data_IF_544521528751
#
_entry.id   IF_544521528751
#
_cell.length_a   1.000
_cell.length_b   1.000
_cell.length_c   1.000
_cell.angle_alpha   90.00
_cell.angle_beta   90.00
_cell.angle_gamma   90.00
#
_symmetry.space_group_name_H-M   'P 1'
#
loop_
_entity.id
_entity.type
_entity.pdbx_description
1 polymer ?
#
# COMPACT_ATOMS: atom_id res chain seq x y z
N UNK A 1 -15.65 17.74 -9.90
CA UNK A 1 -14.43 17.59 -10.72
C UNK A 1 -13.82 16.58 -10.19
N UNK A 2 -12.87 15.61 -11.31
CA UNK A 2 -13.03 14.39 -11.03
C UNK A 2 -11.44 14.77 -10.54
N UNK A 3 -11.74 13.51 -9.29
CA UNK A 3 -10.54 12.74 -8.58
C UNK A 3 -9.09 12.96 -8.87
N UNK A 4 -9.07 12.74 -9.91
CA UNK A 4 -7.33 12.64 -10.15
C UNK A 4 -7.14 13.90 -10.64
N UNK A 5 -7.88 14.85 -11.02
CA UNK A 5 -7.77 16.55 -11.27
C UNK A 5 -7.23 17.03 -9.81
N UNK A 6 -7.78 16.95 -9.09
CA UNK A 6 -7.69 17.30 -7.87
C UNK A 6 -6.28 16.83 -7.24
N UNK A 7 -6.15 15.49 -7.55
CA UNK A 7 -4.92 14.95 -7.02
C UNK A 7 -3.69 15.79 -7.55
N UNK A 8 -3.81 15.73 -8.90
CA UNK A 8 -2.61 16.37 -9.87
C UNK A 8 -2.62 17.75 -9.02
N UNK A 9 -3.55 18.44 -9.22
CA UNK A 9 -3.57 20.20 -8.31
C UNK A 9 -2.73 19.87 -7.15
N UNK A 10 -3.34 19.29 -6.26
CA UNK A 10 -2.20 19.42 -5.09
C UNK A 10 -1.04 18.46 -4.85
N UNK A 11 -0.87 17.48 -6.11
CA UNK A 11 0.75 17.39 -6.31
C UNK A 11 1.49 18.35 -6.69
N UNK A 12 0.70 19.95 -7.52
CA UNK A 12 1.62 20.70 -8.39
C UNK A 12 1.67 21.91 -6.90
N UNK A 13 0.57 21.85 -6.53
CA UNK A 13 0.59 23.12 -5.23
C UNK A 13 1.40 23.16 -4.31
N UNK A 14 1.63 21.53 -4.04
CA UNK A 14 2.08 21.41 -2.23
C UNK A 14 1.87 21.53 -1.22
N UNK A 15 2.75 22.23 -0.33
CA UNK A 15 2.38 22.50 0.60
C UNK A 15 1.65 23.98 1.23
N UNK A 16 1.25 23.99 -0.02
CA UNK A 16 0.49 25.60 0.24
C UNK A 16 -1.15 25.58 0.36
N UNK A 17 -1.67 24.22 0.30
CA UNK A 17 -2.92 23.85 0.83
C UNK A 17 -2.92 23.52 2.67
N UNK A 18 -3.38 23.98 3.71
CA UNK A 18 -3.69 23.77 5.02
C UNK A 18 -3.84 22.70 5.42
N UNK A 19 -3.10 21.70 6.55
CA UNK A 19 -2.91 20.64 6.52
C UNK A 19 -4.66 20.06 6.96
N UNK A 20 -4.96 20.91 7.97
CA UNK A 20 -6.57 20.24 8.16
C UNK A 20 -7.72 20.57 7.16
N UNK A 21 -7.68 21.22 6.17
CA UNK A 21 -8.57 21.57 4.69
C UNK A 21 -8.35 20.14 3.94
N UNK A 22 -6.60 19.67 3.88
CA UNK A 22 -6.13 18.21 3.31
C UNK A 22 -7.51 17.14 4.05
N UNK A 23 -7.08 17.38 5.82
CA UNK A 23 -8.21 16.24 6.60
C UNK A 23 -9.93 16.40 5.64
N UNK A 24 -10.23 17.21 5.58
CA UNK A 24 -11.94 17.73 5.35
C UNK A 24 -11.45 17.08 4.06
N UNK A 25 -10.87 17.24 2.98
CA UNK A 25 -10.82 17.20 1.29
C UNK A 25 -10.40 15.52 1.29
N UNK A 26 -9.88 15.19 2.35
CA UNK A 26 -9.64 13.48 2.21
C UNK A 26 -10.97 12.54 2.49
N UNK A 27 -11.69 12.97 3.59
CA UNK A 27 -12.97 12.80 4.04
C UNK A 27 -14.11 12.65 2.44
N UNK A 28 -13.77 13.85 1.61
CA UNK A 28 -14.84 13.90 0.59
C UNK A 28 -14.59 13.07 -0.57
N UNK A 29 -13.26 12.65 -0.69
CA UNK A 29 -12.28 12.07 -1.65
C UNK A 29 -12.88 10.71 -1.14
N UNK A 30 -12.74 10.45 0.26
CA UNK A 30 -12.71 8.92 0.29
C UNK A 30 -11.04 8.43 0.18
N UNK A 31 -9.98 9.06 0.83
CA UNK A 31 -9.03 9.21 0.83
C UNK A 31 -8.74 8.85 2.25
N UNK A 32 -7.56 8.05 2.46
CA UNK A 32 -6.74 8.34 4.02
C UNK A 32 -6.47 9.66 4.42
N UNK A 33 -6.86 10.58 5.52
CA UNK A 33 -5.98 11.53 5.62
C UNK A 33 -4.91 11.75 5.63
N UNK A 34 -4.42 10.76 6.04
CA UNK A 34 -2.47 10.38 6.30
C UNK A 34 -2.17 10.51 5.10
N UNK A 35 -2.69 9.75 3.40
CA UNK A 35 -2.50 9.50 2.66
C UNK A 35 -2.29 11.03 1.68
N UNK A 36 -3.74 11.87 1.82
CA UNK A 36 -3.69 13.15 1.52
C UNK A 36 -2.58 14.05 1.71
N UNK A 37 -2.29 13.94 3.12
CA UNK A 37 -1.25 14.82 4.00
C UNK A 37 0.53 14.31 2.91
N UNK A 38 0.57 13.22 2.73
CA UNK A 38 2.00 12.86 1.94
C UNK A 38 1.61 13.35 0.71
N UNK A 39 0.78 13.27 -0.17
CA UNK A 39 0.52 13.65 -1.22
C UNK A 39 0.81 15.14 -1.59
N UNK A 40 0.13 15.74 -0.43
CA UNK A 40 0.74 17.02 -0.56
C UNK A 40 1.86 17.91 -0.04
N UNK A 41 2.57 17.03 0.59
CA UNK A 41 3.89 17.22 0.84
C UNK A 41 4.12 17.76 2.61
N UNK A 42 2.81 17.19 3.11
CA UNK A 42 3.44 17.54 4.52
C UNK A 42 3.45 16.59 5.88
N UNK A 43 3.77 16.82 6.81
CA UNK A 43 4.31 15.71 7.59
C UNK A 43 2.64 15.16 7.76
N UNK A 44 3.26 13.70 8.38
CA UNK A 44 1.95 13.01 8.69
C UNK A 44 1.43 13.40 10.43
N UNK A 45 0.40 13.51 11.00
CA UNK A 45 0.78 13.58 12.40
C UNK A 45 0.28 12.05 12.80
N UNK A 46 1.05 12.43 14.69
CA UNK A 46 1.34 11.16 15.08
C UNK A 46 -0.19 10.56 15.26
N UNK A 47 -0.85 10.75 15.29
CA UNK A 47 -2.61 10.43 15.98
C UNK A 47 -2.99 9.60 14.44
N UNK A 48 -2.69 9.72 13.25
CA UNK A 48 -3.09 9.31 11.84
C UNK A 48 -1.79 8.08 11.45
N UNK A 49 -0.48 7.69 12.12
CA UNK A 49 0.26 7.04 11.54
C UNK A 49 -0.36 5.73 12.34
N UNK A 50 0.42 4.48 12.08
CA UNK A 50 -0.20 3.29 12.13
C UNK A 50 1.05 2.93 13.84
N UNK A 51 0.73 2.38 14.59
CA UNK A 51 0.88 1.95 15.77
C UNK A 51 2.43 1.56 15.77
N UNK A 52 3.46 1.27 16.92
CA UNK A 52 4.10 0.53 16.68
C UNK A 52 4.24 -1.06 16.82
N UNK A 53 4.70 -1.91 15.35
CA UNK A 53 4.96 -2.94 15.12
C UNK A 53 5.87 -3.51 14.91
N UNK A 54 6.29 -4.96 15.23
CA UNK A 54 7.15 -5.99 15.26
C UNK A 54 7.57 -6.08 13.59
N UNK A 55 8.49 -5.83 12.93
CA UNK A 55 8.93 -6.16 11.76
C UNK A 55 8.68 -7.41 10.93
N UNK A 56 8.85 -8.61 12.12
CA UNK A 56 9.06 -9.20 11.35
C UNK A 56 7.22 -10.02 11.25
N UNK A 57 6.60 -9.53 12.06
CA UNK A 57 5.00 -9.57 12.72
C UNK A 57 4.47 -9.49 11.54
N UNK A 58 4.89 -7.93 10.95
CA UNK A 58 4.41 -6.90 9.58
C UNK A 58 4.61 -8.29 8.14
N UNK A 59 5.77 -8.70 8.42
CA UNK A 59 6.33 -9.69 7.32
C UNK A 59 5.85 -10.73 7.51
N UNK A 60 5.53 -11.44 8.35
CA UNK A 60 4.65 -12.83 8.47
C UNK A 60 2.86 -12.31 7.89
N UNK A 61 2.26 -11.51 8.56
CA UNK A 61 1.42 -11.08 8.20
C UNK A 61 1.08 -10.48 6.78
N UNK A 62 1.88 -9.67 6.03
CA UNK A 62 1.78 -9.70 4.66
C UNK A 62 1.74 -10.51 3.66
N UNK A 63 2.56 -11.79 4.05
CA UNK A 63 2.77 -12.87 3.18
C UNK A 63 1.64 -13.86 3.68
N UNK A 64 1.20 -13.72 4.73
CA UNK A 64 0.28 -15.14 4.74
C UNK A 64 -1.12 -14.49 4.09
N UNK A 65 -1.34 -12.96 4.29
CA UNK A 65 -2.16 -12.29 3.99
C UNK A 65 -2.39 -12.35 2.00
N UNK A 66 -1.29 -12.45 1.51
CA UNK A 66 -1.08 -12.38 -0.16
C UNK A 66 -1.31 -13.98 -0.78
N UNK A 67 -1.20 -14.89 0.06
CA UNK A 67 -1.39 -16.27 -0.12
C UNK A 67 -3.25 -16.52 -0.10
N UNK A 68 -3.77 -15.47 0.22
CA UNK A 68 -5.37 -15.72 0.48
C UNK A 68 -5.55 -15.36 -1.01
N UNK A 69 -6.91 -15.72 -1.82
CA UNK A 69 -7.57 -16.06 -2.62
C UNK A 69 -8.77 -14.68 -2.40
N UNK A 70 -9.87 -14.37 -3.26
CA UNK A 70 -10.59 -13.09 -2.95
C UNK A 70 -11.63 -13.79 -1.99
N UNK A 71 -12.40 -14.90 -2.03
CA UNK A 71 -13.28 -14.83 -1.02
C UNK A 71 -12.37 -14.91 0.42
N UNK A 72 -11.44 -15.45 0.54
CA UNK A 72 -10.73 -15.49 1.95
C UNK A 72 -10.35 -13.98 2.63
N UNK A 73 -10.16 -13.41 0.93
CA UNK A 73 -9.45 -11.77 1.42
C UNK A 73 -10.39 -10.91 2.10
N UNK A 74 -11.58 -11.61 1.23
CA UNK A 74 -13.07 -10.70 1.76
C UNK A 74 -13.52 -10.87 3.34
N UNK A 75 -13.67 -12.06 3.77
CA UNK A 75 -13.69 -12.59 4.74
C UNK A 75 -12.67 -12.34 5.84
N UNK A 76 -11.20 -12.16 5.31
CA UNK A 76 -10.11 -11.56 6.18
C UNK A 76 -10.53 -10.31 6.79
N UNK A 77 -10.50 -9.09 5.50
CA UNK A 77 -11.52 -7.79 5.81
C UNK A 77 -12.66 -7.42 6.82
N UNK A 78 -13.69 -8.37 6.59
CA UNK A 78 -14.69 -8.62 7.66
C UNK A 78 -14.22 -8.99 9.38
N UNK A 79 -13.33 -10.15 9.63
CA UNK A 79 -12.54 -10.33 10.19
C UNK A 79 -11.52 -9.03 11.02
N UNK A 80 -10.84 -8.70 10.16
CA UNK A 80 -9.86 -7.15 10.79
C UNK A 80 -10.58 -5.70 11.43
N UNK A 81 -12.20 -5.78 10.67
CA UNK A 81 -12.88 -4.77 11.10
C UNK A 81 -13.11 -5.06 12.29
N UNK A 82 -13.77 -6.20 12.63
CA UNK A 82 -14.44 -6.44 13.67
C UNK A 82 -13.89 -6.60 15.21
N UNK A 83 -12.45 -6.48 14.52
CA UNK A 83 -11.32 -6.42 15.71
C UNK A 83 -11.65 -5.06 17.07
N UNK A 84 -11.64 -4.87 17.81
CA UNK A 84 -11.82 -3.61 18.77
C UNK A 84 -10.46 -3.03 18.67
N UNK A 85 -11.18 -1.41 18.23
CA UNK A 85 -9.89 -0.85 17.64
C UNK A 85 -9.39 -0.24 19.69
N UNK A 86 -7.99 -0.81 19.72
CA UNK A 86 -7.67 -0.18 20.62
C UNK A 86 -6.67 0.83 20.55
N UNK A 87 -7.00 2.06 21.25
CA UNK A 87 -6.91 3.33 21.43
C UNK A 87 -5.35 3.56 22.32
N UNK A 88 -4.21 2.93 21.74
CA UNK A 88 -3.15 3.59 22.54
C UNK A 88 -2.05 3.41 21.39
N UNK A 89 -2.03 5.29 22.15
CA UNK A 89 -0.87 5.94 20.81
C UNK A 89 0.66 5.65 21.76
N UNK A 90 0.74 4.23 20.95
CA UNK A 90 2.50 3.94 20.57
C UNK A 90 2.89 5.24 20.31
N UNK A 91 4.51 5.11 20.23
CA UNK A 91 5.28 6.44 19.81
C UNK A 91 4.84 6.14 18.34
N UNK A 92 5.42 6.79 17.54
CA UNK A 92 4.87 6.82 16.36
C UNK A 92 6.36 5.91 15.40
N UNK A 93 5.87 4.74 15.15
CA UNK A 93 6.96 4.03 14.01
C UNK A 93 7.44 5.19 13.05
N UNK A 94 8.45 5.50 12.94
CA UNK A 94 9.40 6.38 11.95
C UNK A 94 9.44 5.45 11.00
N UNK A 95 9.86 4.68 10.54
CA UNK A 95 9.74 3.28 9.33
C UNK A 95 11.67 3.76 9.45
N UNK A 96 12.54 2.96 9.98
CA UNK A 96 13.54 2.72 10.16
C UNK A 96 13.96 2.49 8.57
N UNK A 97 14.55 3.50 7.50
CA UNK A 97 14.97 3.21 6.07
C UNK A 97 16.23 2.60 6.91
N UNK A 98 16.63 1.43 5.85
CA UNK A 98 18.10 1.07 6.22
C UNK A 98 19.33 1.82 5.32
N UNK A 99 18.16 2.43 4.60
CA UNK A 99 19.64 4.05 3.79
C UNK A 99 18.97 5.38 4.24
N UNK A 100 19.95 6.13 4.91
CA UNK A 100 19.46 7.21 5.12
C UNK A 100 19.59 8.33 3.74
N UNK A 101 19.55 8.08 2.69
CA UNK A 101 19.12 8.53 1.47
C UNK A 101 17.64 9.38 0.93
N UNK A 102 17.32 10.69 1.15
CA UNK A 102 16.21 11.47 1.07
C UNK A 102 15.56 10.49 -0.63
N UNK A 103 14.70 10.46 -0.73
CA UNK A 103 14.12 10.33 -1.80
C UNK A 103 14.56 11.45 -3.12
N UNK A 104 14.70 11.32 -4.04
CA UNK A 104 15.49 11.87 -5.32
C UNK A 104 14.09 12.75 -6.01
N UNK A 105 12.98 12.09 -5.96
CA UNK A 105 11.90 12.63 -6.71
C UNK A 105 10.83 12.94 -5.89
N UNK A 106 9.64 14.06 -5.98
CA UNK A 106 8.59 13.77 -5.12
C UNK A 106 7.64 12.59 -4.82
N UNK A 107 7.53 12.28 -5.98
CA UNK A 107 6.62 10.86 -6.50
C UNK A 107 7.59 9.67 -5.29
N UNK A 108 8.65 9.27 -5.25
CA UNK A 108 8.75 8.69 -4.41
C UNK A 108 8.99 8.88 -2.99
N UNK A 109 9.31 9.95 -2.53
CA UNK A 109 8.90 10.46 -0.99
C UNK A 109 7.70 10.35 -0.82
N UNK A 110 6.57 10.60 -1.99
CA UNK A 110 4.86 10.24 -1.82
C UNK A 110 5.04 8.70 -1.66
N UNK A 111 5.65 7.76 -2.05
CA UNK A 111 5.29 6.09 -2.30
C UNK A 111 6.27 5.73 -1.65
N UNK A 112 6.88 6.55 -0.81
CA UNK A 112 7.59 6.02 0.53
C UNK A 112 6.60 6.04 1.81
N UNK A 113 6.00 7.66 1.86
CA UNK A 113 5.05 7.78 2.73
C UNK A 113 4.06 7.38 2.87
N UNK A 114 3.21 6.57 1.80
CA UNK A 114 2.07 5.72 1.03
C UNK A 114 1.78 4.83 2.07
N UNK A 115 3.40 3.90 1.86
CA UNK A 115 3.52 2.25 2.10
C UNK A 115 3.95 2.95 3.59
N UNK A 116 4.53 3.35 4.31
CA UNK A 116 4.81 4.10 5.65
C UNK A 116 3.38 4.08 6.20
N UNK A 117 2.56 4.49 5.85
CA UNK A 117 0.81 4.81 6.44
C UNK A 117 0.32 3.55 6.32
N UNK A 118 0.96 2.56 5.55
CA UNK A 118 -0.09 1.21 5.93
C UNK A 118 0.90 0.44 7.10
N UNK A 119 1.91 0.98 7.34
CA UNK A 119 3.15 0.71 8.49
C UNK A 119 3.74 -0.37 7.93
N UNK A 120 3.76 -0.52 6.64
CA UNK A 120 4.95 -1.11 5.80
C UNK A 120 6.45 -0.52 6.02
N UNK A 121 7.31 -1.36 5.61
CA UNK A 121 8.31 -0.79 5.01
C UNK A 121 8.86 -1.89 3.77
N UNK A 122 9.60 -1.23 2.90
CA UNK A 122 9.66 -2.08 1.61
C UNK A 122 10.27 -3.70 1.82
N UNK A 123 10.70 -4.02 2.77
CA UNK A 123 11.34 -5.47 2.57
C UNK A 123 10.35 -6.23 3.15
N UNK A 124 9.07 -5.66 3.37
CA UNK A 124 7.71 -6.18 3.26
C UNK A 124 7.07 -6.43 2.22
N UNK A 125 6.50 -5.56 0.83
CA UNK A 125 6.30 -5.64 -0.13
C UNK A 125 6.67 -6.27 -1.31
N UNK A 126 7.81 -7.49 -1.23
CA UNK A 126 8.29 -8.43 -2.23
C UNK A 126 7.23 -9.60 -2.67
N UNK A 127 6.15 -9.99 -1.80
CA UNK A 127 5.15 -10.70 -2.25
C UNK A 127 4.22 -9.64 -3.26
N UNK A 128 4.15 -8.66 -3.91
CA UNK A 128 3.35 -8.05 -4.71
C UNK A 128 4.24 -8.33 -5.87
N UNK A 129 4.71 -8.68 -6.41
CA UNK A 129 5.51 -9.72 -7.47
C UNK A 129 6.32 -8.58 -7.92
N UNK A 130 6.85 -7.63 -7.10
CA UNK A 130 8.34 -6.67 -8.03
C UNK A 130 9.06 -7.12 -7.01
N UNK A 131 10.39 -7.08 -7.59
CA UNK A 131 11.48 -7.41 -6.85
C UNK A 131 12.16 -6.06 -5.82
N UNK A 132 12.86 -6.24 -4.91
CA UNK A 132 12.88 -5.45 -3.77
C UNK A 132 13.85 -4.67 -4.44
N UNK A 133 14.91 -4.78 -5.57
CA UNK A 133 15.83 -3.88 -6.27
C UNK A 133 14.78 -2.59 -6.99
N UNK A 134 13.23 -3.45 -7.72
CA UNK A 134 12.75 -2.39 -8.22
C UNK A 134 11.90 -1.60 -7.34
N UNK A 135 11.52 -1.76 -5.97
CA UNK A 135 10.45 -1.22 -5.14
C UNK A 135 11.47 0.23 -4.69
N UNK A 136 12.64 -0.38 -3.96
CA UNK A 136 13.89 0.34 -3.84
C UNK A 136 14.17 1.57 -4.75
N UNK A 137 14.39 1.37 -6.21
CA UNK A 137 14.54 2.10 -7.41
C UNK A 137 13.15 3.21 -7.56
N UNK A 138 11.74 2.86 -7.27
CA UNK A 138 10.27 3.33 -7.05
C UNK A 138 10.52 4.04 -6.06
N UNK A 139 10.58 3.89 -4.76
CA UNK A 139 10.79 4.80 -3.30
C UNK A 139 11.79 5.90 -3.29
N UNK A 140 12.98 5.65 -4.09
CA UNK A 140 14.10 6.10 -4.08
C UNK A 140 14.10 7.47 -5.59
N UNK A 141 14.43 6.62 -6.56
CA UNK A 141 14.38 7.71 -7.71
C UNK A 141 12.87 7.94 -8.36
N UNK A 142 12.08 6.71 -8.79
CA UNK A 142 11.49 6.89 -9.82
C UNK A 142 11.96 7.25 -11.12
N UNK A 143 12.82 7.14 -11.30
CA UNK A 143 13.59 7.13 -13.40
C UNK A 143 11.93 6.81 -14.27
N UNK A 144 12.33 7.68 -14.98
CA UNK A 144 11.48 7.09 -16.07
C UNK A 144 12.19 6.16 -16.46
N UNK A 145 11.16 4.93 -16.82
CA UNK A 145 11.17 3.78 -17.63
C UNK A 145 10.35 2.91 -18.25
N UNK A 146 10.22 2.30 -18.91
CA UNK A 146 9.03 1.35 -19.78
C UNK A 146 8.08 1.01 -19.10
N UNK A 147 8.66 0.78 -17.66
CA UNK A 147 7.70 -0.25 -16.66
C UNK A 147 6.90 0.17 -15.67
N UNK A 148 7.18 1.75 -15.45
CA UNK A 148 6.54 2.51 -14.78
C UNK A 148 5.33 2.47 -14.93
N UNK A 149 4.46 1.87 -15.67
CA UNK A 149 3.01 1.57 -15.86
C UNK A 149 2.71 0.51 -15.14
N UNK A 150 3.48 -0.61 -15.61
CA UNK A 150 3.45 -1.92 -14.35
C UNK A 150 4.19 -1.69 -13.62
N UNK A 151 4.67 -0.80 -12.43
CA UNK A 151 5.25 -0.44 -11.50
C UNK A 151 3.90 -0.04 -10.58
N UNK A 152 4.03 0.79 -10.85
CA UNK A 152 1.91 1.57 -10.47
C UNK A 152 1.04 0.78 -10.09
N UNK A 153 0.75 0.12 -11.50
CA UNK A 153 -0.11 -1.01 -11.43
C UNK A 153 -0.05 -2.19 -10.36
N UNK A 154 1.27 -2.46 -10.12
CA UNK A 154 1.54 -3.80 -8.98
C UNK A 154 1.31 -3.31 -7.74
N UNK A 155 1.66 -1.85 -7.18
CA UNK A 155 1.52 -1.30 -5.92
C UNK A 155 0.44 -0.57 -5.55
N UNK A 156 -0.73 0.16 -6.58
CA UNK A 156 -2.55 0.63 -6.52
C UNK A 156 -2.53 0.05 -5.68
N UNK A 157 -3.35 -1.34 -6.16
CA UNK A 157 -3.99 -2.14 -5.34
C UNK A 157 -3.70 -2.45 -3.54
N UNK A 158 -2.53 -2.85 -3.75
CA UNK A 158 -1.76 -3.14 -2.01
C UNK A 158 -1.62 -1.87 -1.10
N UNK A 159 -1.98 -0.60 -1.51
CA UNK A 159 -1.62 0.27 -1.53
C UNK A 159 -3.45 0.80 -0.90
N UNK A 160 -4.25 0.17 -1.50
CA UNK A 160 -5.47 0.48 -1.09
C UNK A 160 -5.78 1.72 -2.40
N UNK A 161 -5.19 1.76 -3.67
CA UNK A 161 -5.23 3.32 -4.42
C UNK A 161 -5.94 2.87 -5.48
N UNK A 162 -6.99 3.80 -6.06
CA UNK A 162 -7.67 3.60 -7.20
C UNK A 162 -6.34 3.92 -7.98
N UNK A 163 -6.16 2.83 -9.38
CA UNK A 163 -5.57 3.33 -10.54
C UNK A 163 -5.15 4.54 -11.01
N UNK A 164 -6.33 4.89 -11.57
CA UNK A 164 -6.46 6.10 -11.96
C UNK A 164 -5.57 7.64 -11.02
N UNK A 165 -6.54 7.55 -9.53
CA UNK A 165 -5.59 8.63 -9.21
C UNK A 165 -4.07 8.06 -8.30
N UNK A 166 -3.43 7.12 -8.13
CA UNK A 166 -2.29 7.23 -8.32
C UNK A 166 -1.17 7.43 -9.80
N UNK A 167 -1.30 7.29 -10.67
CA UNK A 167 -1.38 7.59 -12.19
C UNK A 167 -1.14 9.01 -11.70
N UNK A 168 -2.12 10.03 -11.44
CA UNK A 168 -2.57 11.16 -11.17
C UNK A 168 -1.38 11.61 -10.13
N UNK A 169 -0.96 11.30 -9.01
CA UNK A 169 0.00 11.57 -8.23
C UNK A 169 1.22 11.25 -8.67
N UNK A 170 1.43 10.30 -9.95
CA UNK A 170 2.81 10.14 -10.02
C UNK A 170 3.00 10.53 -11.16
N UNK A 171 1.99 11.68 -11.65
CA UNK A 171 2.24 12.37 -13.12
C UNK A 171 2.40 11.63 -14.13
N UNK A 172 1.75 10.68 -14.41
CA UNK A 172 1.33 9.67 -15.41
C UNK A 172 0.28 9.32 -16.37
N UNK A 173 0.23 9.26 -17.52
CA UNK A 173 -0.82 8.91 -17.81
C UNK A 173 -1.75 8.37 -17.98
N UNK A 174 -3.32 7.78 -17.71
CA UNK A 174 -4.00 6.87 -17.20
C UNK A 174 -4.32 6.41 -18.62
N UNK A 175 -4.22 5.03 -19.14
CA UNK A 175 -5.22 4.87 -19.88
C UNK A 175 -6.35 3.52 -19.38
N UNK A 176 -7.53 3.50 -19.95
CA UNK A 176 -8.26 2.72 -19.32
C UNK A 176 -8.20 1.11 -19.88
N UNK A 177 -7.40 1.11 -20.98
CA UNK A 177 -6.95 -0.36 -20.98
C UNK A 177 -6.47 -1.27 -19.67
N UNK A 178 -5.38 -0.21 -18.87
CA UNK A 178 -4.93 -0.62 -17.77
C UNK A 178 -6.01 -0.81 -16.60
N UNK A 179 -6.09 -2.57 -16.92
CA UNK A 179 -7.33 -2.85 -15.93
C UNK A 179 -6.18 -2.86 -14.01
N UNK A 180 -6.72 -2.90 -13.55
CA UNK A 180 -6.36 -3.33 -11.75
C UNK A 180 -6.55 -4.32 -11.71
N UNK A 181 -5.25 -4.92 -10.92
CA UNK A 181 -4.98 -6.18 -10.60
C UNK A 181 -6.17 -6.94 -9.64
N UNK A 182 -7.22 -7.48 -9.57
CA UNK A 182 -8.28 -7.40 -8.79
C UNK A 182 -7.87 -7.76 -7.88
N UNK A 183 -7.18 -9.04 -7.78
CA UNK A 183 -6.62 -9.62 -6.16
C UNK A 183 -5.47 -8.60 -5.43
N UNK A 184 -4.78 -7.89 -6.02
CA UNK A 184 -3.91 -6.54 -5.37
C UNK A 184 -5.13 -5.68 -4.63
N UNK A 185 -6.40 -5.34 -5.32
CA UNK A 185 -7.31 -4.33 -4.80
C UNK A 185 -8.08 -5.11 -3.44
N UNK A 186 -8.27 -6.55 -3.28
CA UNK A 186 -8.67 -7.09 -2.24
C UNK A 186 -7.72 -6.97 -0.85
N UNK A 187 -6.14 -7.33 -1.64
CA UNK A 187 -5.37 -7.34 -0.56
C UNK A 187 -5.27 -6.06 -0.31
N UNK A 188 -5.46 -4.75 -0.71
CA UNK A 188 -5.14 -2.99 -0.16
C UNK A 188 -6.32 -2.80 1.09
N UNK A 189 -7.29 -3.61 0.71
CA UNK A 189 -8.92 -3.36 1.41
C UNK A 189 -7.92 -3.87 2.85
N UNK A 190 -7.71 -5.21 2.81
CA UNK A 190 -7.45 -5.70 4.31
C UNK A 190 -6.15 -4.76 4.76
N UNK A 191 -4.96 -4.60 3.68
CA UNK A 191 -4.18 -3.60 4.53
C UNK A 191 -4.30 -2.37 4.81
N UNK A 192 -5.28 -1.87 4.08
CA UNK A 192 -5.81 -0.53 4.78
C UNK A 192 -7.01 -0.75 6.34
N UNK A 193 -7.42 -1.96 6.20
CA UNK A 193 -8.36 -2.11 7.53
C UNK A 193 -6.92 -2.80 8.74
N UNK A 194 -6.47 -2.94 8.21
CA UNK A 194 -4.94 -3.10 9.54
C UNK A 194 -4.53 -1.83 9.95
N UNK A 195 -4.24 -1.02 9.28
CA UNK A 195 -3.42 0.18 9.80
C UNK A 195 -3.89 0.63 11.03
N UNK A 196 -4.99 0.43 12.02
CA UNK A 196 -5.13 0.78 13.13
C UNK A 196 -4.81 -0.22 14.43
N UNK A 197 -4.06 -1.90 13.70
CA UNK A 197 -3.73 -2.82 14.58
C UNK A 197 -3.22 -3.01 15.00
N UNK A 198 -2.89 -3.82 16.32
CA UNK A 198 -1.57 -3.63 17.11
C UNK A 198 -0.68 -4.86 17.34
N UNK A 199 0.05 -5.16 16.86
CA UNK A 199 1.17 -6.47 16.93
C UNK A 199 0.18 -7.42 17.39
N UNK A 200 -0.65 -7.37 18.56
CA UNK A 200 -1.45 -9.01 19.17
C UNK A 200 -2.09 -9.24 18.15
N UNK A 201 -2.85 -8.42 17.40
CA UNK A 201 -3.84 -8.13 16.76
C UNK A 201 -3.86 -8.71 15.22
N UNK A 202 -2.37 -7.87 14.77
CA UNK A 202 -1.68 -8.46 13.53
C UNK A 202 -1.46 -10.05 13.53
N UNK A 203 -0.74 -10.80 15.09
CA UNK A 203 -0.65 -12.10 14.92
C UNK A 203 -1.52 -12.66 14.85
N UNK A 204 -3.32 -12.27 15.21
CA UNK A 204 -4.35 -13.02 15.32
C UNK A 204 -5.01 -12.94 13.67
N UNK A 205 -4.79 -11.97 13.01
CA UNK A 205 -4.78 -11.92 11.54
C UNK A 205 -4.38 -13.08 11.00
N UNK A 206 -3.29 -13.09 10.77
CA UNK A 206 -2.02 -13.29 10.64
C UNK A 206 -2.54 -15.22 10.41
N UNK A 207 -2.86 -15.86 12.34
CA UNK A 207 -3.52 -17.20 12.07
C UNK A 207 -4.62 -17.30 11.74
N UNK A 208 -5.84 -16.59 10.87
CA UNK A 208 -6.76 -16.40 10.75
C UNK A 208 -6.61 -16.42 9.10
N UNK A 209 -5.62 -15.97 8.85
CA UNK A 209 -5.22 -16.00 7.44
C UNK A 209 -4.67 -17.58 7.14
N UNK A 210 -3.86 -18.06 7.88
CA UNK A 210 -3.50 -19.63 7.93
C UNK A 210 -4.52 -20.45 7.99
N UNK A 211 -5.87 -20.48 8.75
CA UNK A 211 -6.38 -21.49 8.90
C UNK A 211 -7.76 -21.36 7.98
N UNK A 212 -7.75 -20.10 7.07
CA UNK A 212 -8.53 -20.22 5.50
C UNK A 212 -7.59 -20.55 4.26
N UNK A 213 -6.72 -20.30 4.79
CA UNK A 213 -5.77 -21.13 3.55
C UNK A 213 -5.68 -22.43 3.46
N UNK A 214 -5.82 -22.98 4.49
CA UNK A 214 -5.77 -24.90 4.94
C UNK A 214 -6.92 -25.13 4.58
N UNK A 215 -7.58 -24.57 4.76
CA UNK A 215 -9.49 -25.33 4.61
C UNK A 215 -9.53 -24.99 2.94
N UNK A 216 -8.85 -24.24 2.15
CA UNK A 216 -8.86 -24.21 0.83
C UNK A 216 -8.05 -25.22 0.40
N UNK A 217 -7.33 -26.11 0.45
CA UNK A 217 -6.03 -27.21 0.41
C UNK A 217 -6.73 -28.41 0.18
N UNK A 218 -7.80 -28.27 0.49
CA UNK A 218 -8.74 -29.75 0.00
C UNK A 218 -9.42 -29.65 -1.26
N UNK A 219 -8.83 -28.77 -2.47
CA UNK A 219 -9.14 -28.24 -3.90
C UNK A 219 -8.23 -27.79 -5.07
N UNK A 220 -7.28 -28.28 -4.95
CA UNK A 220 -6.28 -28.04 -5.91
C UNK A 220 -5.71 -26.57 -5.92
N UNK A 221 -4.98 -25.89 -5.00
CA UNK A 221 -4.21 -24.38 -5.01
C UNK A 221 -3.67 -24.87 -6.32
N UNK A 222 -3.51 -23.80 -7.02
CA UNK A 222 -2.41 -23.23 -7.99
C UNK A 222 -1.84 -21.87 -7.72
N UNK A 223 -0.73 -22.04 -7.28
CA UNK A 223 0.19 -20.76 -7.18
C UNK A 223 -0.21 -19.30 -8.36
N UNK A 224 -0.42 -18.52 -7.56
CA UNK A 224 -0.57 -17.04 -8.55
C UNK A 224 0.55 -16.76 -9.51
N UNK A 225 2.09 -17.55 -8.96
CA UNK A 225 3.19 -17.54 -10.24
C UNK A 225 3.03 -17.74 -11.17
N UNK A 226 1.87 -18.48 -12.01
CA UNK A 226 1.09 -18.79 -13.47
C UNK A 226 1.00 -17.45 -14.28
N UNK A 227 0.55 -16.09 -13.45
CA UNK A 227 0.58 -15.39 -14.34
C UNK A 227 1.60 -14.32 -14.94
N UNK A 228 2.44 -14.85 -14.12
CA UNK A 228 4.09 -13.59 -14.27
C UNK A 228 4.93 -14.52 -15.35
N UNK A 229 4.69 -15.64 -15.51
CA UNK A 229 5.14 -16.51 -15.87
C UNK A 229 5.29 -16.27 -18.01
N UNK A 230 4.73 -15.57 -18.37
CA UNK A 230 4.99 -14.73 -19.27
C UNK A 230 5.25 -13.39 -19.70
N UNK A 231 6.02 -13.59 -20.05
CA UNK A 231 7.00 -12.68 -21.13
C UNK A 231 7.76 -11.59 -19.48
N UNK A 232 8.71 -11.90 -18.86
CA UNK A 232 9.65 -11.61 -18.28
C UNK A 232 11.24 -11.74 -19.39
N UNK A 233 11.30 -11.09 -20.36
CA UNK A 233 12.51 -11.06 -21.18
C UNK A 233 13.66 -11.10 -19.85
N UNK A 234 14.87 -11.85 -20.53
CA UNK A 234 16.02 -11.79 -19.69
C UNK A 234 16.45 -10.38 -19.27
N UNK A 235 16.69 -10.02 -17.75
CA UNK A 235 17.60 -8.78 -17.87
C UNK A 235 19.07 -9.29 -18.22
N UNK A 236 20.15 -7.91 -18.64
CA UNK A 236 21.34 -8.12 -18.54
C UNK A 236 22.01 -7.97 -17.21
#
# INVERSE_FOLDING_TARGET
MERATILRSLVASGTDTAPWRLVELAAELGIPAADLLVVAGHPVPAELLPPERDADVMRQFAYRVSHCDHAQLAALEAFVRSLPRVTAPGPPVRPAWPYPRPAETRFAATLSGLIGNRGFTIRELPFLGLSLSTLYGMVWRWEPNRYRRQQLRAVAGPLGWALPDLFAVADESYSAELRPMVHCHHLGRVFTAAVPLTTAQLIETAKEADRRSVRADHGAWQPVSQGFAGECPDFP
#
